data_IF_725524949173
#
_entry.id   IF_725524949173
#
_cell.length_a   1.000
_cell.length_b   1.000
_cell.length_c   1.000
_cell.angle_alpha   90.00
_cell.angle_beta   90.00
_cell.angle_gamma   90.00
#
_symmetry.space_group_name_H-M   'P 1'
#
loop_
_entity.id
_entity.type
_entity.pdbx_description
1 polymer ?
#
# COMPACT_ATOMS: atom_id res chain seq x y z
N UNK A 1 3.35 -22.12 17.08
CA UNK A 1 3.31 -20.03 16.80
C UNK A 1 2.28 -20.05 15.58
N UNK A 2 1.27 -19.07 15.89
CA UNK A 2 0.36 -18.55 14.84
C UNK A 2 1.49 -18.20 13.72
N UNK A 3 0.77 -18.22 13.21
CA UNK A 3 2.18 -17.24 11.78
C UNK A 3 1.29 -16.14 11.02
N UNK A 4 1.48 -15.04 11.43
CA UNK A 4 1.02 -13.90 11.01
C UNK A 4 0.77 -13.96 9.46
N UNK A 5 -0.31 -13.04 8.84
CA UNK A 5 -0.70 -12.88 7.49
C UNK A 5 -0.26 -11.82 6.97
N UNK A 6 0.63 -10.89 6.03
CA UNK A 6 1.02 -10.15 5.50
C UNK A 6 0.96 -10.12 4.06
N UNK A 7 -0.14 -9.40 3.72
CA UNK A 7 -0.56 -8.47 1.93
C UNK A 7 0.80 -7.72 1.88
N UNK A 8 1.83 -7.97 1.05
CA UNK A 8 2.44 -6.75 0.24
C UNK A 8 2.10 -6.50 -0.85
N UNK A 9 1.74 -5.19 -1.13
CA UNK A 9 1.60 -4.27 -2.42
C UNK A 9 2.74 -3.44 -3.28
N UNK A 10 3.10 -3.46 -4.39
CA UNK A 10 3.71 -2.98 -5.45
C UNK A 10 2.31 -2.30 -5.87
N UNK A 11 2.08 -0.62 -5.60
CA UNK A 11 1.25 0.07 -5.94
C UNK A 11 1.91 1.04 -7.27
N UNK A 12 3.14 0.54 -7.58
CA UNK A 12 4.11 1.11 -9.11
C UNK A 12 3.49 -0.18 -10.28
N UNK A 13 3.88 1.17 -11.55
CA UNK A 13 3.58 -0.11 -12.68
C UNK A 13 4.55 -0.71 -13.10
N UNK A 14 5.81 -0.62 -12.48
CA UNK A 14 7.19 -1.33 -13.19
C UNK A 14 7.51 -2.69 -11.89
N UNK A 15 7.92 -3.98 -12.51
CA UNK A 15 7.88 -5.27 -11.68
C UNK A 15 9.33 -4.56 -10.83
N UNK A 16 10.06 -4.22 -11.16
CA UNK A 16 11.42 -4.25 -10.54
C UNK A 16 12.06 -2.46 -11.07
N UNK A 17 12.66 -2.08 -10.04
CA UNK A 17 12.56 -0.49 -9.59
C UNK A 17 12.22 0.16 -8.38
N UNK A 18 12.33 1.73 -8.09
CA UNK A 18 12.60 1.66 -6.66
C UNK A 18 11.68 1.59 -5.75
N UNK A 19 10.26 1.73 -6.71
CA UNK A 19 9.26 1.62 -5.87
C UNK A 19 9.03 -0.10 -5.25
N UNK A 20 9.58 -0.75 -6.56
CA UNK A 20 9.23 -2.37 -6.40
C UNK A 20 9.61 -2.95 -5.22
N UNK A 21 11.61 -2.39 -5.45
CA UNK A 21 12.35 -2.90 -4.00
C UNK A 21 12.02 -2.13 -3.09
N UNK A 22 11.46 -1.23 -2.12
CA UNK A 22 10.90 -0.97 -1.54
C UNK A 22 9.89 -1.84 -0.67
N UNK A 23 9.17 -2.01 -1.93
CA UNK A 23 7.79 -3.32 -1.46
C UNK A 23 8.56 -4.26 -1.20
N UNK A 24 9.82 -4.67 -1.82
CA UNK A 24 10.42 -5.66 -1.74
C UNK A 24 11.11 -5.90 -0.24
N UNK A 25 11.76 -5.09 0.08
CA UNK A 25 12.31 -4.67 1.44
C UNK A 25 11.49 -4.96 2.70
N UNK A 26 9.97 -4.41 2.56
CA UNK A 26 8.94 -4.60 3.49
C UNK A 26 8.58 -5.71 3.55
N UNK A 27 9.00 -6.86 2.18
CA UNK A 27 8.06 -8.27 2.55
C UNK A 27 9.42 -8.95 3.07
N UNK A 28 10.56 -8.66 2.92
CA UNK A 28 12.29 -9.27 3.29
C UNK A 28 11.59 -9.23 4.94
N UNK A 29 11.62 -8.08 5.55
CA UNK A 29 11.27 -7.28 6.98
C UNK A 29 10.39 -8.56 7.22
N UNK A 30 9.03 -8.82 6.86
CA UNK A 30 8.27 -9.19 7.24
C UNK A 30 8.39 -10.52 7.49
N UNK A 31 8.99 -11.35 6.43
CA UNK A 31 9.00 -12.68 6.45
C UNK A 31 10.31 -12.76 7.56
N UNK A 32 11.25 -11.68 7.77
CA UNK A 32 12.28 -12.39 8.36
C UNK A 32 11.77 -12.62 10.09
N UNK A 33 10.45 -12.16 10.56
CA UNK A 33 9.96 -12.34 12.03
C UNK A 33 9.14 -13.30 12.02
N UNK A 34 8.98 -13.86 10.83
CA UNK A 34 8.01 -15.39 10.82
C UNK A 34 6.83 -15.51 9.92
N UNK A 35 6.61 -14.15 9.38
CA UNK A 35 5.10 -13.90 8.56
C UNK A 35 4.72 -14.99 7.35
N UNK A 36 3.89 -15.11 7.12
CA UNK A 36 3.46 -15.74 5.84
C UNK A 36 3.26 -14.56 5.20
N UNK A 37 3.64 -14.56 3.96
CA UNK A 37 3.69 -13.11 2.75
C UNK A 37 3.22 -13.68 1.48
N UNK A 38 2.16 -12.77 1.19
CA UNK A 38 1.86 -12.63 -0.12
C UNK A 38 1.89 -11.06 -0.92
N UNK A 39 2.55 -11.32 -1.93
CA UNK A 39 2.89 -10.36 -3.27
C UNK A 39 2.63 -9.98 -4.21
N UNK A 40 1.91 -8.50 -3.77
CA UNK A 40 0.91 -8.37 -5.48
C UNK A 40 1.26 -7.24 -5.91
N UNK A 41 1.52 -7.59 -7.49
CA UNK A 41 1.64 -6.23 -8.27
C UNK A 41 0.50 -5.49 -8.95
N UNK A 42 -0.37 -4.34 -8.00
CA UNK A 42 -1.11 -3.68 -7.85
C UNK A 42 -1.40 -3.74 -9.88
N UNK A 43 -0.72 -3.47 -10.78
CA UNK A 43 -0.85 -3.11 -11.88
C UNK A 43 -0.80 -4.33 -13.10
N UNK A 44 -1.18 -4.98 -12.31
CA UNK A 44 -1.22 -6.71 -13.25
C UNK A 44 -3.16 -6.99 -12.75
N UNK A 45 -3.44 -6.17 -12.13
CA UNK A 45 -4.87 -6.48 -11.55
C UNK A 45 -5.26 -6.02 -12.51
N UNK A 46 -6.49 -6.71 -13.35
CA UNK A 46 -7.55 -5.81 -14.14
C UNK A 46 -8.89 -5.25 -13.23
N UNK A 47 -8.96 -3.92 -12.65
CA UNK A 47 -9.79 -3.25 -11.73
C UNK A 47 -10.10 -1.88 -12.31
N UNK A 48 -11.44 -1.59 -11.84
CA UNK A 48 -11.19 0.02 -11.63
C UNK A 48 -11.51 0.36 -10.34
N UNK A 49 -11.78 1.91 -10.32
CA UNK A 49 -12.00 2.81 -9.24
C UNK A 49 -13.40 2.06 -8.60
N UNK A 50 -14.33 2.76 -7.73
CA UNK A 50 -15.46 2.86 -7.17
C UNK A 50 -16.40 3.20 -8.16
N UNK A 51 -16.99 2.31 -8.47
CA UNK A 51 -17.94 2.82 -9.31
C UNK A 51 -19.64 3.50 -8.61
N UNK A 52 -19.18 3.41 -6.96
CA UNK A 52 -20.44 4.50 -6.10
C UNK A 52 -21.80 3.44 -6.14
N UNK A 53 -21.34 1.91 -6.79
CA UNK A 53 -22.49 1.18 -6.45
C UNK A 53 -23.46 0.97 -5.54
N UNK A 54 -22.94 1.46 -4.28
CA UNK A 54 -23.74 1.08 -3.30
C UNK A 54 -24.26 -0.45 -2.35
N UNK A 55 -23.55 -1.28 -3.25
CA UNK A 55 -24.42 -2.46 -2.81
C UNK A 55 -23.59 -3.13 -1.26
N UNK A 56 -22.29 -3.00 -1.48
CA UNK A 56 -21.93 -2.78 0.02
C UNK A 56 -22.20 -2.55 1.57
N UNK A 57 -23.22 -1.30 0.96
CA UNK A 57 -23.44 -0.29 2.28
C UNK A 57 -25.25 -1.19 2.75
N UNK A 58 -25.61 -1.81 1.79
CA UNK A 58 -27.08 -2.50 2.06
C UNK A 58 -26.90 -3.25 3.00
N UNK A 59 -28.08 -3.33 3.74
CA UNK A 59 -28.27 -4.23 4.98
C UNK A 59 -29.06 -5.76 4.64
N UNK A 60 -29.09 -5.87 3.48
CA UNK A 60 -29.15 -7.20 2.54
C UNK A 60 -28.00 -8.19 2.33
N UNK A 61 -27.22 -7.61 2.25
CA UNK A 61 -25.94 -7.98 2.00
C UNK A 61 -24.54 -8.00 3.17
N UNK A 62 -23.83 -8.95 2.51
CA UNK A 62 -22.81 -9.09 3.26
C UNK A 62 -21.94 -8.10 3.32
N UNK A 63 -21.78 -7.30 4.76
CA UNK A 63 -20.93 -6.58 5.04
C UNK A 63 -19.24 -6.63 5.06
N UNK A 64 -18.87 -5.60 4.52
CA UNK A 64 -17.08 -5.85 4.51
C UNK A 64 -16.69 -6.10 3.12
N UNK A 65 -17.50 -5.94 2.54
CA UNK A 65 -17.41 -6.47 0.95
C UNK A 65 -17.65 -5.87 -0.37
N UNK A 66 -16.81 -5.66 -0.96
CA UNK A 66 -16.79 -5.35 -2.08
C UNK A 66 -17.22 -6.33 -3.41
N UNK A 67 -18.52 -6.10 -4.00
CA UNK A 67 -19.36 -6.89 -5.27
C UNK A 67 -19.36 -6.67 -6.55
N UNK A 68 -17.87 -5.73 -6.71
CA UNK A 68 -17.41 -5.68 -8.27
C UNK A 68 -17.04 -6.75 -8.44
N UNK A 69 -16.89 -7.27 -9.65
CA UNK A 69 -16.42 -8.91 -10.46
C UNK A 69 -15.14 -8.57 -11.41
N UNK A 70 -14.29 -7.98 -10.67
CA UNK A 70 -13.19 -8.27 -11.20
C UNK A 70 -11.95 -8.81 -9.78
N UNK A 71 -10.43 -8.14 -10.42
CA UNK A 71 -9.39 -8.93 -9.73
C UNK A 71 -9.27 -8.48 -8.37
N UNK A 72 -9.63 -7.26 -8.27
CA UNK A 72 -9.39 -6.34 -7.09
C UNK A 72 -10.44 -7.01 -5.66
N UNK A 73 -11.48 -7.32 -5.72
CA UNK A 73 -12.25 -7.73 -4.72
C UNK A 73 -11.83 -8.66 -4.47
N UNK A 74 -11.81 -9.86 -4.90
CA UNK A 74 -10.93 -10.94 -4.07
C UNK A 74 -9.78 -10.41 -3.15
N UNK A 75 -9.34 -10.01 -3.65
CA UNK A 75 -7.94 -8.93 -2.83
C UNK A 75 -8.12 -8.12 -1.97
N UNK A 76 -9.35 -7.42 -2.06
CA UNK A 76 -10.13 -6.54 -0.85
C UNK A 76 -10.23 -7.77 0.20
N UNK A 77 -10.63 -8.84 -0.25
CA UNK A 77 -11.10 -10.14 1.09
C UNK A 77 -9.91 -10.41 1.62
N UNK A 78 -8.81 -10.85 0.93
CA UNK A 78 -8.02 -11.34 1.30
C UNK A 78 -7.39 -10.25 2.40
N UNK A 79 -7.54 -9.03 2.07
CA UNK A 79 -6.24 -7.52 2.73
C UNK A 79 -7.53 -7.75 4.19
N UNK A 80 -8.46 -8.14 4.36
CA UNK A 80 -9.46 -7.59 5.67
C UNK A 80 -8.91 -8.91 6.36
N UNK A 81 -8.77 -10.02 6.30
CA UNK A 81 -8.56 -10.99 6.43
C UNK A 81 -6.99 -11.38 6.84
N UNK A 82 -6.22 -10.58 6.52
CA UNK A 82 -4.95 -10.69 6.58
C UNK A 82 -4.62 -9.43 8.62
N UNK A 83 -3.41 -9.78 8.69
CA UNK A 83 -2.86 -8.73 9.85
C UNK A 83 -2.19 -7.90 9.61
N UNK A 84 -1.51 -8.08 7.98
CA UNK A 84 -0.50 -6.67 8.15
C UNK A 84 -1.35 -6.20 6.46
N UNK A 85 -0.54 -4.66 6.59
CA UNK A 85 -0.89 -4.39 4.55
C UNK A 85 0.41 -3.89 4.63
N UNK A 86 0.98 -4.29 3.88
CA UNK A 86 2.38 -3.05 3.26
C UNK A 86 2.32 -2.67 1.76
N UNK A 87 2.44 -1.20 1.46
CA UNK A 87 2.04 -0.66 0.32
C UNK A 87 3.19 0.49 0.39
N UNK A 88 3.71 -0.37 -0.89
CA UNK A 88 4.68 0.84 -1.92
C UNK A 88 3.97 1.67 -2.82
N UNK A 89 3.52 3.21 -2.95
CA UNK A 89 2.69 3.38 -3.89
C UNK A 89 4.36 5.14 -4.03
N UNK A 90 3.85 4.64 -5.45
CA UNK A 90 4.59 6.18 -6.25
C UNK A 90 3.92 7.35 -6.15
N UNK A 91 4.60 8.78 -6.15
CA UNK A 91 3.65 9.75 -6.07
C UNK A 91 3.79 10.08 -7.95
N UNK A 92 2.84 10.28 -8.29
CA UNK A 92 2.48 10.92 -9.62
C UNK A 92 2.11 12.21 -10.07
N UNK A 93 2.71 13.32 -9.83
CA UNK A 93 1.95 14.64 -10.46
C UNK A 93 1.33 14.85 -8.88
N UNK A 94 2.17 15.09 -7.69
CA UNK A 94 2.07 15.37 -6.57
C UNK A 94 0.39 14.72 -5.74
N UNK A 95 0.61 13.39 -6.74
CA UNK A 95 -0.59 12.39 -5.74
C UNK A 95 0.21 10.70 -5.82
N UNK A 96 -0.58 10.31 -5.02
CA UNK A 96 -0.48 8.61 -5.17
C UNK A 96 -1.09 8.00 -6.14
N UNK A 97 -0.15 6.99 -6.91
CA UNK A 97 -0.82 6.61 -7.97
C UNK A 97 -2.52 6.41 -8.09
N UNK A 98 -2.90 6.13 -8.99
CA UNK A 98 -3.91 6.43 -9.04
C UNK A 98 -4.49 4.43 -9.07
N UNK A 99 -3.87 3.78 -9.23
CA UNK A 99 -4.00 2.10 -8.97
C UNK A 99 -4.48 2.39 -7.40
N UNK A 100 -3.38 2.61 -6.55
CA UNK A 100 -3.71 2.56 -5.24
C UNK A 100 -4.63 3.44 -4.77
N UNK A 101 -5.11 4.56 -5.48
CA UNK A 101 -6.16 5.35 -4.83
C UNK A 101 -7.30 4.32 -4.96
N UNK A 102 -7.38 3.93 -6.62
CA UNK A 102 -8.57 3.10 -6.50
C UNK A 102 -8.72 2.09 -5.87
N UNK A 103 -7.79 0.78 -5.28
CA UNK A 103 -7.88 0.20 -4.04
C UNK A 103 -8.13 0.89 -2.49
N UNK A 104 -7.43 1.81 -2.23
CA UNK A 104 -7.96 2.67 -1.22
C UNK A 104 -9.63 3.01 -1.20
N UNK A 105 -9.97 3.28 -1.90
CA UNK A 105 -11.96 4.10 -2.35
C UNK A 105 -12.64 2.50 -2.03
N UNK A 106 -11.70 1.32 -2.44
CA UNK A 106 -13.21 0.33 -2.79
C UNK A 106 -12.92 -0.40 -1.12
N UNK A 107 -11.68 -0.59 -0.80
CA UNK A 107 -11.41 -1.07 0.91
C UNK A 107 -12.19 -0.46 1.61
N UNK A 108 -12.19 1.39 1.77
CA UNK A 108 -12.75 1.90 2.69
C UNK A 108 -14.55 2.23 2.71
N UNK A 109 -14.70 1.92 1.58
CA UNK A 109 -16.08 2.20 1.13
C UNK A 109 -16.81 0.83 1.65
N UNK A 110 -16.37 -0.12 1.24
CA UNK A 110 -16.93 -1.26 1.53
C UNK A 110 -16.90 -1.88 3.25
N UNK A 111 -16.18 -0.98 4.14
CA UNK A 111 -15.91 -1.19 5.57
C UNK A 111 -16.99 0.03 6.30
N UNK A 112 -17.40 0.97 5.90
CA UNK A 112 -18.80 1.86 5.88
C UNK A 112 -20.37 1.47 6.26
N UNK A 113 -20.81 1.58 6.72
CA UNK A 113 -22.22 1.57 6.55
C UNK A 113 -22.85 2.92 5.85
N UNK A 114 -23.74 2.82 5.70
CA UNK A 114 -24.71 4.28 5.26
C UNK A 114 -25.14 5.30 5.84
N UNK A 115 -24.47 5.22 7.15
CA UNK A 115 -24.96 5.84 8.48
C UNK A 115 -23.20 6.50 8.68
N UNK A 116 -21.80 6.26 7.69
CA UNK A 116 -20.60 6.57 8.08
C UNK A 116 -19.97 5.92 9.34
N UNK A 117 -20.58 4.44 9.87
CA UNK A 117 -20.21 3.79 10.92
C UNK A 117 -19.08 3.06 10.65
N UNK A 118 -18.13 2.36 11.11
CA UNK A 118 -16.82 1.21 10.69
C UNK A 118 -17.93 0.32 10.90
N UNK A 119 -17.66 -0.28 9.99
CA UNK A 119 -18.72 -2.17 10.11
C UNK A 119 -17.35 -3.11 10.25
N UNK A 120 -16.32 -2.31 10.14
CA UNK A 120 -14.87 -3.42 10.06
C UNK A 120 -14.34 -3.71 11.25
N UNK A 121 -14.65 -4.65 12.15
CA UNK A 121 -14.20 -5.14 13.44
C UNK A 121 -12.47 -5.59 13.42
N UNK A 122 -12.26 -6.38 12.52
CA UNK A 122 -10.78 -6.58 12.38
C UNK A 122 -9.76 -5.54 12.74
N UNK A 123 -8.41 -6.45 12.83
CA UNK A 123 -7.30 -4.90 12.60
C UNK A 123 -6.37 -5.71 11.70
N UNK A 124 -5.72 -4.87 10.78
CA UNK A 124 -4.85 -4.94 10.33
C UNK A 124 -4.03 -3.66 10.05
N UNK A 125 -2.89 -3.98 10.39
CA UNK A 125 -1.85 -3.34 10.18
C UNK A 125 -1.48 -2.75 9.29
N UNK A 126 -0.97 -1.15 9.18
CA UNK A 126 -0.76 -0.57 7.72
C UNK A 126 0.57 0.23 7.68
N UNK A 127 1.60 -0.78 6.69
CA UNK A 127 2.84 0.45 6.16
C UNK A 127 2.59 0.81 4.57
N UNK A 128 2.35 2.32 4.77
CA UNK A 128 2.58 2.76 3.39
C UNK A 128 4.31 3.49 3.37
N UNK A 129 4.35 3.14 2.15
CA UNK A 129 5.52 3.68 1.92
C UNK A 129 5.42 4.60 1.01
N UNK A 130 5.76 5.83 0.35
CA UNK A 130 5.52 6.55 -0.36
C UNK A 130 7.18 6.82 -0.87
N UNK A 131 6.62 6.95 -2.72
CA UNK A 131 8.30 6.88 -3.22
C UNK A 131 7.96 8.09 -4.50
N UNK A 132 9.03 8.50 -4.44
CA UNK A 132 8.84 9.86 -5.24
C UNK A 132 10.54 10.68 -5.73
N UNK A 133 10.54 11.28 -6.58
CA UNK A 133 12.06 12.06 -7.20
C UNK A 133 12.22 13.11 -6.28
N UNK A 134 11.27 14.06 -5.34
CA UNK A 134 11.50 15.43 -5.00
C UNK A 134 12.02 14.97 -3.83
N UNK A 135 12.93 16.45 -3.43
CA UNK A 135 13.50 16.56 -1.95
C UNK A 135 12.48 16.30 -1.14
N UNK A 136 12.70 15.53 0.09
CA UNK A 136 12.11 14.90 0.99
C UNK A 136 11.35 15.99 2.12
N UNK A 137 12.07 17.23 2.06
CA UNK A 137 11.31 18.61 2.76
C UNK A 137 10.29 19.35 2.42
N UNK A 138 10.46 19.06 0.85
CA UNK A 138 9.64 19.91 -0.31
C UNK A 138 8.36 18.82 -0.03
N UNK A 139 8.75 17.46 0.00
CA UNK A 139 7.42 16.67 -0.10
C UNK A 139 6.44 16.77 1.13
N UNK A 140 6.97 16.82 2.44
CA UNK A 140 6.63 16.69 3.58
C UNK A 140 5.41 18.18 3.91
N UNK A 141 6.51 19.09 3.36
CA UNK A 141 5.68 20.38 3.56
C UNK A 141 4.71 20.97 2.51
N UNK A 142 4.89 20.62 1.10
CA UNK A 142 4.46 21.29 -0.13
C UNK A 142 3.28 19.98 -0.99
N UNK A 143 3.40 19.16 -0.86
CA UNK A 143 2.91 17.84 -1.33
C UNK A 143 2.22 16.64 -0.28
N UNK A 144 2.65 16.35 0.34
CA UNK A 144 2.19 15.01 1.23
C UNK A 144 0.36 15.96 2.15
N UNK A 145 0.77 17.22 2.48
CA UNK A 145 -0.72 17.69 3.19
C UNK A 145 -1.67 17.85 1.77
N UNK A 146 -1.62 17.53 0.89
CA UNK A 146 -3.01 17.51 0.18
C UNK A 146 -3.67 16.74 0.17
N UNK A 147 -2.92 15.23 -0.02
CA UNK A 147 -3.72 14.00 0.69
C UNK A 147 -3.65 13.24 1.87
N UNK A 148 -3.09 14.15 2.76
CA UNK A 148 -3.14 13.78 4.32
C UNK A 148 -4.44 12.98 4.70
N UNK A 149 -5.59 12.96 4.27
CA UNK A 149 -6.96 12.58 4.24
C UNK A 149 -6.75 11.46 4.58
N UNK A 150 -6.54 10.69 3.04
CA UNK A 150 -6.42 9.81 2.43
C UNK A 150 -5.06 8.95 3.17
N UNK A 151 -4.48 8.96 3.80
CA UNK A 151 -3.84 8.73 4.91
C UNK A 151 -4.48 8.41 5.88
N UNK A 152 -5.11 9.18 6.95
CA UNK A 152 -6.25 9.11 7.94
C UNK A 152 -7.11 8.21 7.88
N UNK A 153 -7.89 7.72 6.84
CA UNK A 153 -8.82 6.36 6.71
C UNK A 153 -7.90 5.31 6.48
N UNK A 154 -6.87 5.21 6.48
CA UNK A 154 -6.40 4.00 6.93
C UNK A 154 -6.53 3.58 8.21
N UNK A 155 -6.33 4.38 9.52
CA UNK A 155 -6.96 3.85 10.83
C UNK A 155 -8.20 3.10 10.58
N UNK A 156 -9.14 3.37 10.09
CA UNK A 156 -10.79 2.68 9.69
C UNK A 156 -10.69 1.23 10.17
N UNK A 157 -9.51 0.50 9.47
CA UNK A 157 -8.69 -0.70 9.65
C UNK A 157 -8.26 -1.34 11.10
N UNK A 158 -8.29 -0.32 12.22
CA UNK A 158 -7.89 -0.71 13.10
C UNK A 158 -6.77 -1.09 13.98
N UNK A 159 -5.69 -1.24 13.07
CA UNK A 159 -4.45 -1.64 13.37
C UNK A 159 -3.34 -0.27 13.60
N UNK A 160 -2.30 -0.67 13.62
CA UNK A 160 -1.15 0.26 13.85
C UNK A 160 -0.88 0.77 12.54
N UNK A 161 -0.80 1.97 12.07
CA UNK A 161 -0.54 2.87 10.93
C UNK A 161 1.01 3.33 10.68
N UNK A 162 2.13 3.17 9.81
CA UNK A 162 2.73 3.22 9.98
C UNK A 162 3.68 4.03 8.57
N UNK A 163 3.37 5.60 8.18
CA UNK A 163 3.68 6.40 6.90
C UNK A 163 5.22 6.10 6.94
N UNK A 164 5.66 6.00 5.89
CA UNK A 164 7.35 6.23 5.65
C UNK A 164 7.25 6.99 4.12
N UNK A 165 8.25 8.06 4.02
CA UNK A 165 8.60 9.00 2.57
C UNK A 165 9.79 8.40 2.20
N UNK A 166 10.40 7.75 1.08
CA UNK A 166 11.65 7.31 0.46
C UNK A 166 11.86 8.08 -1.10
N UNK A 167 12.31 9.34 -0.52
CA UNK A 167 13.03 10.15 -1.67
C UNK A 167 14.31 8.99 -2.25
N UNK A 168 13.91 9.39 -3.42
CA UNK A 168 15.10 9.09 -4.71
C UNK A 168 15.70 9.94 -5.49
N UNK A 169 16.92 9.87 -6.32
CA UNK A 169 17.28 10.63 -6.81
C UNK A 169 17.05 9.91 -8.45
N UNK A 170 16.12 10.12 -9.18
CA UNK A 170 15.95 9.71 -10.14
C UNK A 170 17.08 9.90 -11.62
N UNK A 171 17.86 10.46 -11.26
CA UNK A 171 19.19 10.93 -12.01
C UNK A 171 20.18 9.61 -12.26
N UNK A 172 20.28 9.17 -11.14
CA UNK A 172 20.72 8.16 -10.16
C UNK A 172 20.30 6.17 -10.40
N UNK A 173 18.67 6.52 -10.38
CA UNK A 173 17.82 5.33 -9.93
C UNK A 173 16.95 5.16 -11.37
N UNK A 174 17.63 5.97 -12.32
CA UNK A 174 17.17 5.89 -13.77
C UNK A 174 17.39 4.66 -14.69
N UNK A 175 16.72 3.75 -14.51
CA UNK A 175 16.39 2.53 -15.56
C UNK A 175 15.34 3.25 -16.82
N UNK A 176 15.82 3.60 -17.95
CA UNK A 176 14.85 3.97 -18.80
C UNK A 176 14.21 2.58 -19.41
N UNK A 177 14.63 1.07 -19.27
CA UNK A 177 14.02 0.52 -19.81
C UNK A 177 12.89 -0.18 -18.81
N UNK A 178 11.46 -0.96 -18.76
CA UNK A 178 10.68 -1.68 -17.81
C UNK A 178 11.64 -2.62 -16.91
N UNK A 179 12.79 -2.75 -17.63
CA UNK A 179 13.78 -3.96 -17.34
C UNK A 179 15.25 -3.60 -16.71
N UNK A 180 15.65 -2.21 -16.51
CA UNK A 180 17.29 -1.81 -15.77
C UNK A 180 17.15 -2.09 -14.49
N UNK A 181 18.48 -2.38 -14.16
CA UNK A 181 19.21 -2.68 -12.94
C UNK A 181 19.29 -1.17 -12.27
N UNK A 182 19.00 -1.29 -10.65
CA UNK A 182 19.03 0.07 -9.83
C UNK A 182 20.66 -0.12 -9.75
N UNK A 183 21.49 0.90 -9.61
CA UNK A 183 22.83 1.01 -8.97
C UNK A 183 22.81 0.91 -7.93
N UNK A 184 23.12 0.23 -6.89
CA UNK A 184 23.32 -0.47 -5.24
C UNK A 184 24.34 0.62 -5.05
N UNK A 185 25.06 1.62 -5.35
CA UNK A 185 25.70 2.47 -4.60
C UNK A 185 25.64 3.80 -4.46
N UNK A 186 23.85 3.80 -4.39
CA UNK A 186 23.30 5.17 -3.95
C UNK A 186 22.98 4.91 -2.35
N UNK A 187 23.83 5.75 -1.51
CA UNK A 187 23.62 5.46 0.05
C UNK A 187 21.90 5.87 0.27
N UNK A 188 21.41 6.70 -0.33
CA UNK A 188 19.89 7.12 0.21
C UNK A 188 18.75 6.07 -0.37
N UNK A 189 19.28 4.92 -1.42
CA UNK A 189 18.73 3.88 -1.77
C UNK A 189 18.88 2.75 -0.73
N UNK A 190 20.03 2.57 -0.15
CA UNK A 190 20.16 1.70 0.95
C UNK A 190 19.52 1.97 2.41
N UNK A 191 19.18 3.32 3.14
CA UNK A 191 19.13 3.56 4.12
C UNK A 191 17.45 3.39 3.65
N UNK A 192 16.94 3.48 2.51
CA UNK A 192 15.30 3.53 2.51
C UNK A 192 15.06 1.72 2.38
N UNK A 193 15.88 1.46 2.32
CA UNK A 193 15.76 -0.81 1.90
C UNK A 193 15.53 -0.85 3.57
N UNK A 194 16.70 -0.09 4.42
CA UNK A 194 16.66 -0.52 5.54
C UNK A 194 15.19 0.05 6.73
N UNK A 195 15.20 0.85 6.14
CA UNK A 195 13.93 1.85 6.83
C UNK A 195 12.47 0.77 6.48
N UNK A 196 12.74 0.46 5.07
CA UNK A 196 11.36 -0.26 4.29
C UNK A 196 11.51 -2.19 5.63
N UNK A 197 12.72 -2.58 5.41
CA UNK A 197 12.36 -3.79 5.81
C UNK A 197 12.42 -3.99 7.55
N UNK A 198 12.45 -2.61 8.30
CA UNK A 198 12.55 -2.56 9.86
C UNK A 198 10.69 -2.32 9.88
N UNK A 199 10.11 -1.48 8.97
CA UNK A 199 8.55 -1.62 9.15
C UNK A 199 7.61 -2.92 8.90
N UNK A 200 8.80 -3.58 7.75
CA UNK A 200 7.78 -4.68 7.34
C UNK A 200 7.93 -5.79 8.19
N UNK A 201 9.23 -6.12 9.01
CA UNK A 201 9.50 -6.38 10.66
C UNK A 201 8.70 -6.20 11.80
N UNK A 202 8.59 -4.81 11.79
CA UNK A 202 7.94 -4.20 12.95
C UNK A 202 6.15 -4.53 13.03
N UNK A 203 5.75 -4.33 11.64
CA UNK A 203 4.10 -4.21 11.41
C UNK A 203 3.34 -6.03 11.38
N UNK A 204 4.49 -6.79 11.13
CA UNK A 204 4.48 -8.56 10.94
C UNK A 204 4.82 -8.92 12.26
N UNK A 205 4.85 -8.76 13.42
CA UNK A 205 5.62 -9.01 13.97
C UNK A 205 4.48 -9.34 15.59
#
# INVERSE_FOLDING_TARGET
MISLKTIVINAGPKKRGFNAEMAKSALRGAQSVGAEVEFIDLYRLKFTGCLSCLICMRDDFESCKCFLRDDLSPLIDRILDADCLLIAAPIFFSNPSSHYMALLERLIFCIVSNKGENLFKGKVNVGLIYTFHYDKGYFEESVRPHFKHSEDILKMLNGEVEIYSAEYDSKKTYSTSFDGEISSEDECFTLNLEKTYEIGAKLSN
#
